data_IF_168327550946
#
_entry.id   IF_168327550946
#
_cell.length_a   1.000
_cell.length_b   1.000
_cell.length_c   1.000
_cell.angle_alpha   90.00
_cell.angle_beta   90.00
_cell.angle_gamma   90.00
#
_symmetry.space_group_name_H-M   'P 1'
#
loop_
_entity.id
_entity.type
_entity.pdbx_description
1 polymer ?
#
# COMPACT_ATOMS: atom_id res chain seq x y z
N UNK A 1 -8.41 18.05 -0.65
CA UNK A 1 -7.43 17.46 -0.38
C UNK A 1 -6.88 16.22 -0.73
N UNK A 2 -6.03 16.29 -1.87
CA UNK A 2 -5.67 15.51 -2.81
C UNK A 2 -5.09 14.31 -2.55
N UNK A 3 -5.94 13.05 -3.28
CA UNK A 3 -5.17 11.63 -2.98
C UNK A 3 -3.65 11.59 -3.88
N UNK A 4 -3.65 12.49 -4.79
CA UNK A 4 -2.47 12.36 -5.61
C UNK A 4 -1.14 13.29 -4.96
N UNK A 5 -1.24 13.75 -3.66
CA UNK A 5 -0.26 14.49 -2.53
C UNK A 5 0.19 13.32 -2.07
N UNK A 6 0.02 12.11 -1.60
CA UNK A 6 0.00 10.82 -0.50
C UNK A 6 1.08 9.68 -1.63
N UNK A 7 0.90 9.66 -2.51
CA UNK A 7 1.39 8.88 -3.92
C UNK A 7 2.52 9.01 -3.83
N UNK A 8 2.78 9.89 -4.08
CA UNK A 8 4.31 10.55 -4.93
C UNK A 8 5.52 10.53 -3.93
N UNK A 9 5.42 10.78 -2.80
CA UNK A 9 6.20 10.60 -0.98
C UNK A 9 6.15 9.20 -0.72
N UNK A 10 5.73 8.14 -0.97
CA UNK A 10 5.99 6.93 -0.71
C UNK A 10 7.36 6.19 -1.35
N UNK A 11 7.37 6.81 -2.37
CA UNK A 11 7.85 5.79 -3.30
C UNK A 11 9.98 6.44 -3.68
N UNK A 12 9.93 7.88 -3.42
CA UNK A 12 11.61 8.28 -4.12
C UNK A 12 12.34 7.19 -2.63
N UNK A 13 13.07 6.12 -3.26
CA UNK A 13 13.61 4.85 -2.34
C UNK A 13 14.46 5.23 -1.48
N UNK A 14 13.90 4.76 -0.46
CA UNK A 14 14.71 4.58 1.56
C UNK A 14 15.95 4.06 1.37
N UNK A 15 16.28 3.40 0.43
CA UNK A 15 17.71 3.37 0.16
C UNK A 15 18.55 4.51 -0.59
N UNK A 16 17.86 4.70 -1.87
CA UNK A 16 18.54 6.05 -2.37
C UNK A 16 19.10 7.00 -1.81
N UNK A 17 17.70 6.94 -0.90
CA UNK A 17 17.96 8.30 0.54
C UNK A 17 19.33 8.14 0.98
N UNK A 18 19.60 6.95 1.61
CA UNK A 18 20.48 6.74 2.76
C UNK A 18 21.78 6.86 1.83
N UNK A 19 21.77 6.08 0.71
CA UNK A 19 22.88 6.43 -0.28
C UNK A 19 23.38 7.65 -0.73
N UNK A 20 22.16 8.36 -0.57
CA UNK A 20 22.71 9.75 -1.28
C UNK A 20 23.29 11.01 0.01
N UNK A 21 22.70 10.46 1.36
CA UNK A 21 22.73 11.09 2.74
C UNK A 21 24.48 10.80 3.11
N UNK A 22 24.95 9.24 2.73
CA UNK A 22 26.38 8.54 2.42
C UNK A 22 26.88 9.51 1.70
N UNK A 23 26.72 9.45 0.30
CA UNK A 23 27.69 10.04 -0.72
C UNK A 23 27.64 11.12 -0.72
N UNK A 24 26.78 12.38 -0.18
CA UNK A 24 27.23 13.82 0.34
C UNK A 24 27.77 13.94 1.06
N UNK A 25 27.90 13.12 2.53
CA UNK A 25 28.84 13.27 3.64
C UNK A 25 30.19 12.55 2.97
N UNK A 26 30.71 11.53 2.45
CA UNK A 26 31.89 10.96 1.93
C UNK A 26 32.16 12.37 0.67
N UNK A 27 31.50 13.16 0.38
CA UNK A 27 32.22 14.27 -0.43
C UNK A 27 32.27 15.54 0.34
N UNK A 28 32.49 15.26 1.41
CA UNK A 28 32.27 16.42 2.72
C UNK A 28 31.08 17.39 2.83
N UNK A 29 30.44 17.13 2.52
CA UNK A 29 29.15 18.29 2.68
C UNK A 29 28.87 18.22 4.48
N UNK A 30 28.56 19.17 5.30
CA UNK A 30 28.48 19.29 6.63
C UNK A 30 26.83 18.53 6.35
N UNK A 31 26.36 18.26 8.06
CA UNK A 31 25.38 17.77 7.89
C UNK A 31 23.65 18.73 7.81
N UNK A 32 23.76 19.79 7.84
CA UNK A 32 22.96 21.16 7.61
C UNK A 32 23.19 21.06 5.99
N UNK A 33 24.28 20.94 5.26
CA UNK A 33 24.05 21.11 3.99
C UNK A 33 23.30 20.03 2.86
N UNK A 34 23.69 18.67 3.55
CA UNK A 34 22.97 17.63 3.31
C UNK A 34 21.64 17.96 3.20
N UNK A 35 21.24 18.24 4.88
CA UNK A 35 19.61 18.38 5.12
C UNK A 35 18.99 19.32 4.18
N UNK A 36 19.40 20.19 3.82
CA UNK A 36 19.27 21.23 2.67
C UNK A 36 18.88 20.55 0.96
N UNK A 37 19.91 20.10 0.91
CA UNK A 37 20.02 19.93 -0.72
C UNK A 37 18.85 17.88 -0.60
N UNK A 38 18.79 17.64 0.45
CA UNK A 38 17.74 16.47 0.61
C UNK A 38 16.53 16.63 1.08
N UNK A 39 16.44 18.25 1.16
CA UNK A 39 15.05 18.81 1.91
C UNK A 39 14.74 17.64 2.76
N UNK A 40 15.39 17.27 3.84
CA UNK A 40 15.42 16.30 5.09
C UNK A 40 15.55 17.62 6.25
N UNK A 41 15.16 17.37 7.57
CA UNK A 41 15.66 17.77 8.73
C UNK A 41 16.53 17.06 9.53
N UNK A 42 17.33 18.22 9.23
CA UNK A 42 18.55 18.12 10.03
C UNK A 42 19.12 16.99 11.23
N UNK A 43 17.90 16.80 12.10
CA UNK A 43 17.55 15.60 13.25
C UNK A 43 17.85 14.51 12.53
N UNK A 44 17.02 14.39 11.29
CA UNK A 44 17.00 13.06 10.33
C UNK A 44 18.29 12.39 9.77
N UNK A 45 18.90 13.21 9.31
CA UNK A 45 20.56 13.41 8.49
C UNK A 45 21.27 13.05 9.46
N UNK A 46 21.34 13.24 11.12
CA UNK A 46 21.71 13.87 11.74
C UNK A 46 21.91 11.84 12.52
N UNK A 47 20.45 11.29 12.74
CA UNK A 47 20.29 10.15 12.84
C UNK A 47 20.83 9.25 11.95
N UNK A 48 20.54 9.34 10.66
CA UNK A 48 20.72 8.60 9.64
C UNK A 48 22.40 8.20 9.82
N UNK A 49 23.34 9.35 9.43
CA UNK A 49 24.64 9.63 9.59
C UNK A 49 25.50 8.62 11.34
N UNK A 50 24.97 8.81 12.11
CA UNK A 50 25.25 8.14 13.34
C UNK A 50 24.56 6.99 13.52
N UNK A 51 24.05 6.04 12.57
CA UNK A 51 23.52 5.05 12.74
C UNK A 51 24.92 4.41 11.45
N UNK A 52 25.03 4.96 10.44
CA UNK A 52 25.91 4.77 9.34
C UNK A 52 27.55 4.71 10.21
N UNK A 53 27.73 5.51 11.19
CA UNK A 53 29.34 5.05 11.58
C UNK A 53 28.83 4.44 12.65
N UNK A 54 28.29 3.76 13.30
CA UNK A 54 28.03 2.65 13.83
C UNK A 54 27.80 1.11 13.38
N UNK A 55 28.21 1.31 11.74
CA UNK A 55 27.55 0.49 11.04
C UNK A 55 26.45 -0.07 11.58
N UNK A 56 24.78 0.13 12.17
CA UNK A 56 24.25 -0.78 12.18
C UNK A 56 23.07 -0.64 11.02
N UNK A 57 23.41 -1.56 10.47
CA UNK A 57 22.86 -2.02 8.80
C UNK A 57 21.31 -2.49 9.35
N UNK A 58 21.13 -3.40 10.37
CA UNK A 58 19.91 -4.08 10.77
C UNK A 58 19.02 -2.42 11.43
N UNK A 59 19.25 -1.91 12.18
CA UNK A 59 18.36 -0.78 12.15
C UNK A 59 18.09 0.22 10.94
N UNK A 60 18.97 0.73 10.50
CA UNK A 60 18.81 1.39 9.16
C UNK A 60 17.68 0.59 7.98
N UNK A 61 17.65 -0.75 8.05
CA UNK A 61 17.04 -1.49 7.05
C UNK A 61 15.50 -1.72 7.78
N UNK A 62 15.77 -1.30 9.26
CA UNK A 62 14.24 -1.28 9.66
C UNK A 62 13.71 0.04 9.20
N UNK A 63 14.49 0.80 9.69
CA UNK A 63 14.16 2.81 9.24
C UNK A 63 13.84 2.61 7.61
N UNK A 64 14.12 2.09 6.96
CA UNK A 64 13.82 2.42 5.21
C UNK A 64 12.61 1.61 5.29
N UNK A 65 12.66 0.58 5.40
CA UNK A 65 11.20 -0.20 5.93
C UNK A 65 10.06 0.48 6.76
N UNK A 66 10.20 1.29 7.26
CA UNK A 66 9.68 1.68 8.22
C UNK A 66 8.98 1.42 8.79
N UNK A 67 9.52 0.27 9.37
CA UNK A 67 9.15 -0.85 10.23
C UNK A 67 9.39 0.19 12.08
N UNK A 68 10.52 0.76 11.88
CA UNK A 68 10.78 1.69 13.19
C UNK A 68 11.08 3.34 12.95
N UNK A 69 10.75 4.17 13.71
CA UNK A 69 11.53 5.57 13.18
C UNK A 69 13.12 5.75 13.82
N UNK A 70 13.98 7.02 13.21
CA UNK A 70 14.64 7.28 13.39
C UNK A 70 15.39 7.27 14.50
N UNK A 71 14.56 8.32 15.29
CA UNK A 71 15.02 8.80 16.37
C UNK A 71 15.21 7.38 17.48
N UNK A 72 13.96 6.58 17.00
CA UNK A 72 14.10 5.25 18.13
C UNK A 72 15.26 4.60 17.41
N UNK A 73 15.43 4.22 16.52
CA UNK A 73 16.97 4.06 15.67
C UNK A 73 18.25 3.98 16.48
N UNK A 74 18.13 5.30 16.15
CA UNK A 74 19.39 6.17 17.29
C UNK A 74 19.49 5.54 18.76
N UNK A 75 18.23 5.49 19.47
CA UNK A 75 18.26 5.72 21.02
C UNK A 75 18.74 3.99 21.26
N UNK A 76 17.92 3.27 20.41
CA UNK A 76 18.49 1.69 20.24
C UNK A 76 19.83 1.66 20.20
N UNK A 77 20.62 1.84 18.96
CA UNK A 77 21.79 1.83 18.42
C UNK A 77 23.08 2.06 19.90
N UNK A 78 22.45 3.35 21.09
CA UNK A 78 23.25 3.84 21.90
C UNK A 78 23.25 3.44 23.07
N UNK A 79 22.09 2.51 23.36
CA UNK A 79 21.74 1.49 24.66
C UNK A 79 22.52 0.39 24.63
N UNK A 80 23.17 0.08 25.71
CA UNK A 80 23.40 -1.82 25.98
C UNK A 80 21.85 -2.26 26.51
N UNK A 81 22.51 -3.52 26.10
CA UNK A 81 21.13 -4.41 26.35
C UNK A 81 20.12 -4.13 27.35
N UNK A 82 20.46 -3.62 28.46
CA UNK A 82 19.46 -3.03 29.52
C UNK A 82 18.45 -2.18 29.02
N UNK A 83 19.47 -0.97 28.99
CA UNK A 83 19.43 -0.03 28.12
C UNK A 83 18.12 0.19 26.76
N UNK A 84 17.93 -1.04 26.19
CA UNK A 84 17.11 -0.95 25.10
C UNK A 84 15.80 -1.07 25.39
N UNK A 85 15.89 -2.15 26.21
CA UNK A 85 14.10 -2.25 26.97
C UNK A 85 13.31 -1.15 27.71
N UNK A 86 14.38 0.13 28.50
CA UNK A 86 14.06 1.24 28.89
C UNK A 86 13.32 2.41 27.51
N UNK A 87 14.58 2.42 26.51
CA UNK A 87 14.42 2.77 24.98
C UNK A 87 12.94 2.34 24.41
N UNK A 88 12.67 0.71 24.24
CA UNK A 88 11.51 0.00 23.66
C UNK A 88 9.65 1.23 24.77
N UNK A 89 10.53 0.44 25.80
CA UNK A 89 9.26 1.46 27.19
C UNK A 89 8.95 3.24 26.64
N UNK A 90 9.98 4.11 26.41
CA UNK A 90 10.11 5.26 26.69
C UNK A 90 9.34 5.66 25.41
N UNK A 91 9.74 5.06 23.89
CA UNK A 91 9.13 4.78 22.59
C UNK A 91 7.70 4.42 22.54
N UNK A 92 7.13 3.64 24.09
CA UNK A 92 5.58 3.08 23.36
C UNK A 92 5.00 4.17 24.52
N UNK A 93 5.15 4.86 25.61
CA UNK A 93 4.84 6.11 26.82
C UNK A 93 4.73 7.43 25.79
N UNK A 94 6.05 7.83 24.42
CA UNK A 94 5.63 8.66 24.00
C UNK A 94 5.50 8.48 22.81
N UNK A 95 3.91 7.44 22.40
CA UNK A 95 3.38 6.85 21.26
C UNK A 95 4.21 7.14 20.12
N UNK A 96 5.60 6.65 19.76
CA UNK A 96 6.14 6.65 18.77
C UNK A 96 6.13 5.03 18.06
N UNK A 97 5.98 4.06 19.00
CA UNK A 97 6.13 2.56 19.40
C UNK A 97 4.67 1.93 19.32
N UNK A 98 3.66 1.59 18.66
CA UNK A 98 2.40 0.55 19.55
C UNK A 98 1.88 -0.28 18.52
N UNK A 99 1.40 -1.50 19.49
CA UNK A 99 0.95 -2.40 18.65
C UNK A 99 1.75 -3.53 18.01
N UNK A 100 1.55 -3.23 16.63
CA UNK A 100 2.47 -4.31 15.65
C UNK A 100 3.57 -3.85 15.56
N UNK A 101 3.63 -2.11 15.52
CA UNK A 101 5.32 -1.58 15.16
C UNK A 101 6.02 -2.24 16.57
N UNK A 102 5.24 -1.98 17.56
CA UNK A 102 6.40 -2.25 19.11
C UNK A 102 6.62 -3.62 18.96
N UNK A 103 5.86 -4.55 18.75
CA UNK A 103 6.14 -5.74 18.29
C UNK A 103 7.43 -6.41 17.21
N UNK A 104 7.03 -5.56 16.04
CA UNK A 104 8.37 -5.43 15.32
C UNK A 104 9.59 -5.05 15.34
N UNK A 105 9.76 -3.92 16.55
CA UNK A 105 10.76 -3.48 17.08
C UNK A 105 11.45 -4.23 18.07
N UNK A 106 10.50 -4.87 19.01
CA UNK A 106 11.27 -5.84 19.96
C UNK A 106 12.03 -7.40 19.14
N UNK A 107 11.31 -7.60 18.09
CA UNK A 107 11.82 -9.02 17.11
C UNK A 107 13.27 -8.36 16.74
N UNK A 108 13.16 -7.06 16.41
CA UNK A 108 14.35 -6.77 15.72
C UNK A 108 15.43 -6.47 16.63
N UNK A 109 15.23 -6.12 17.77
CA UNK A 109 16.56 -5.89 18.81
C UNK A 109 16.81 -6.92 19.10
N UNK A 110 15.83 -8.18 19.49
CA UNK A 110 16.36 -9.89 19.73
C UNK A 110 17.33 -10.22 18.81
N UNK A 111 17.30 -10.00 17.41
CA UNK A 111 17.66 -10.56 16.22
C UNK A 111 18.91 -9.37 16.09
N UNK A 112 18.78 -8.45 16.36
CA UNK A 112 20.33 -7.47 16.63
C UNK A 112 21.26 -8.42 17.60
N UNK A 113 20.59 -8.91 18.78
CA UNK A 113 21.67 -9.11 20.13
C UNK A 113 21.88 -10.52 19.46
N UNK A 114 21.21 -11.45 19.44
CA UNK A 114 21.33 -13.17 18.69
C UNK A 114 22.08 -12.96 17.22
N UNK A 115 22.00 -12.27 16.86
CA UNK A 115 23.17 -12.15 15.02
C UNK A 115 23.52 -10.73 14.67
N UNK A 116 24.07 -9.90 15.84
CA UNK A 116 25.03 -8.66 15.64
C UNK A 116 23.88 -7.46 14.39
N UNK A 117 24.89 -6.66 14.65
CA UNK A 117 24.06 -5.26 14.27
C UNK A 117 23.83 -5.52 12.73
N UNK A 118 24.22 -6.64 12.14
CA UNK A 118 23.66 -6.81 10.71
C UNK A 118 25.47 -6.72 9.17
N UNK A 119 25.48 -7.18 8.91
CA UNK A 119 26.15 -7.04 7.56
C UNK A 119 25.75 -5.94 6.54
N UNK A 120 26.76 -4.55 6.41
CA UNK A 120 26.71 -4.40 5.08
C UNK A 120 25.75 -5.45 4.02
N UNK A 121 24.67 -5.17 3.31
CA UNK A 121 24.09 -5.87 1.71
C UNK A 121 25.46 -4.78 1.20
N UNK A 122 26.28 -5.70 0.79
CA UNK A 122 27.02 -6.18 -0.26
C UNK A 122 25.81 -6.46 -1.60
N UNK A 123 25.57 -5.55 -2.49
CA UNK A 123 24.98 -5.65 -3.27
C UNK A 123 24.30 -6.96 -3.98
N UNK A 124 24.50 -8.01 -3.21
CA UNK A 124 24.16 -9.32 -3.74
C UNK A 124 22.45 -9.45 -3.02
N UNK A 125 21.76 -8.95 -3.45
CA UNK A 125 20.45 -8.60 -3.84
C UNK A 125 20.61 -7.50 -5.13
N UNK A 126 20.94 -8.87 -6.15
CA UNK A 126 20.23 -9.90 -6.65
C UNK A 126 19.11 -10.55 -6.39
N UNK A 127 18.36 -9.48 -5.80
CA UNK A 127 16.66 -9.01 -6.13
C UNK A 127 16.71 -8.70 -7.45
N UNK A 128 16.91 -9.48 -8.76
CA UNK A 128 16.49 -9.77 -9.86
C UNK A 128 16.19 -7.92 -9.90
N UNK A 129 16.69 -7.05 -10.64
CA UNK A 129 15.94 -6.18 -10.60
C UNK A 129 14.61 -6.56 -11.30
N UNK A 130 13.40 -6.39 -10.94
CA UNK A 130 12.31 -6.52 -11.91
C UNK A 130 12.13 -6.21 -12.68
N UNK A 131 13.03 -7.01 -13.47
CA UNK A 131 13.37 -7.04 -15.28
C UNK A 131 12.12 -6.10 -16.08
N UNK A 132 12.10 -4.95 -16.26
CA UNK A 132 11.17 -4.27 -16.90
C UNK A 132 10.14 -5.05 -17.89
N UNK A 133 10.41 -6.68 -18.07
CA UNK A 133 9.21 -7.69 -18.86
C UNK A 133 8.36 -8.06 -17.85
N UNK A 134 9.11 -8.07 -16.54
CA UNK A 134 8.54 -8.56 -15.24
C UNK A 134 7.13 -7.31 -14.96
N UNK A 135 7.49 -6.35 -15.06
CA UNK A 135 6.74 -5.15 -14.51
C UNK A 135 5.82 -5.46 -16.04
N UNK A 136 5.95 -5.18 -17.16
CA UNK A 136 5.02 -5.65 -18.40
C UNK A 136 4.77 -6.59 -18.44
N UNK A 137 4.89 -7.61 -17.59
CA UNK A 137 4.37 -8.74 -17.75
C UNK A 137 2.84 -8.40 -16.48
N UNK A 138 3.25 -7.99 -15.77
CA UNK A 138 2.50 -7.85 -14.12
C UNK A 138 1.56 -7.26 -15.09
N UNK A 139 1.47 -5.80 -15.68
CA UNK A 139 0.89 -4.73 -16.23
C UNK A 139 0.01 -5.60 -17.19
N UNK A 140 0.32 -6.13 -17.91
CA UNK A 140 -0.12 -6.90 -19.43
C UNK A 140 -1.85 -8.18 -18.35
N UNK A 141 -1.16 -8.67 -17.22
CA UNK A 141 -1.82 -9.53 -17.24
C UNK A 141 -3.10 -9.07 -15.91
N UNK A 142 -2.82 -7.55 -15.79
CA UNK A 142 -3.70 -6.70 -15.06
C UNK A 142 -4.52 -6.24 -15.76
N UNK A 143 -4.26 -5.49 -16.74
CA UNK A 143 -4.96 -5.12 -17.87
C UNK A 143 -5.95 -5.92 -18.78
N UNK A 144 -5.32 -7.35 -18.97
CA UNK A 144 -6.33 -8.19 -19.08
C UNK A 144 -7.08 -8.72 -18.18
N UNK A 145 -6.76 -8.92 -16.90
CA UNK A 145 -8.34 -9.41 -16.31
C UNK A 145 -9.12 -8.27 -16.27
N UNK A 146 -8.63 -6.65 -16.01
CA UNK A 146 -9.50 -5.73 -16.72
C UNK A 146 -10.52 -6.25 -17.46
N UNK A 147 -9.72 -6.10 -18.94
CA UNK A 147 -10.50 -6.06 -20.29
C UNK A 147 -11.34 -7.65 -19.88
N UNK A 148 -11.20 -8.47 -19.20
CA UNK A 148 -12.05 -9.60 -19.44
C UNK A 148 -13.44 -9.33 -18.28
N UNK A 149 -13.31 -8.62 -17.33
CA UNK A 149 -13.87 -8.64 -16.21
C UNK A 149 -14.46 -7.25 -17.25
N UNK A 150 -14.46 -6.20 -18.09
CA UNK A 150 -15.32 -5.25 -18.37
C UNK A 150 -16.41 -5.78 -19.41
N UNK A 151 -15.63 -6.82 -20.31
CA UNK A 151 -16.46 -7.60 -21.43
C UNK A 151 -17.17 -8.23 -20.24
N UNK A 152 -17.34 -9.24 -19.55
CA UNK A 152 -18.67 -9.84 -18.72
C UNK A 152 -19.28 -8.95 -18.56
N UNK A 153 -18.73 -7.56 -17.81
CA UNK A 153 -19.79 -6.78 -17.31
C UNK A 153 -20.70 -6.36 -18.33
N UNK A 154 -20.42 -6.04 -19.69
CA UNK A 154 -20.62 -5.61 -20.58
C UNK A 154 -21.89 -6.92 -21.18
N UNK A 155 -21.77 -7.80 -21.28
CA UNK A 155 -22.21 -9.45 -21.72
C UNK A 155 -23.59 -9.67 -21.04
N UNK A 156 -23.23 -9.14 -19.63
CA UNK A 156 -24.32 -9.49 -18.39
C UNK A 156 -25.27 -8.28 -18.55
N UNK A 157 -25.00 -6.89 -19.02
CA UNK A 157 -25.72 -5.88 -18.93
C UNK A 157 -26.81 -5.69 -20.37
N UNK A 158 -25.87 -6.21 -21.08
CA UNK A 158 -27.01 -6.56 -22.54
C UNK A 158 -28.23 -7.34 -22.61
N UNK A 159 -27.43 -8.42 -21.90
CA UNK A 159 -28.07 -9.85 -21.57
C UNK A 159 -29.25 -9.24 -20.60
N UNK A 160 -29.50 -8.66 -19.92
CA UNK A 160 -30.01 -7.81 -18.71
C UNK A 160 -30.85 -6.98 -19.35
N UNK A 161 -30.67 -6.25 -20.10
CA UNK A 161 -31.31 -5.20 -21.01
C UNK A 161 -32.34 -5.90 -22.08
N UNK A 162 -31.44 -6.99 -22.49
CA UNK A 162 -32.62 -7.14 -23.30
C UNK A 162 -33.82 -7.94 -22.83
N UNK A 163 -33.73 -8.82 -22.07
CA UNK A 163 -34.70 -9.29 -20.79
C UNK A 163 -35.82 -8.27 -20.21
N UNK A 164 -35.07 -7.36 -20.17
CA UNK A 164 -36.15 -6.08 -19.37
C UNK A 164 -36.63 -5.64 -20.59
N UNK A 165 -36.47 -5.62 -21.62
CA UNK A 165 -37.32 -5.39 -22.87
C UNK A 165 -38.32 -6.09 -23.52
N UNK A 166 -37.42 -7.46 -23.77
CA UNK A 166 -38.45 -8.36 -23.80
C UNK A 166 -39.76 -8.75 -22.78
N UNK A 167 -39.35 -8.39 -21.52
CA UNK A 167 -40.29 -8.75 -19.90
C UNK A 167 -41.50 -7.31 -20.60
N UNK A 168 -40.61 -6.47 -20.84
CA UNK A 168 -41.64 -5.12 -21.05
C UNK A 168 -42.85 -5.34 -22.23
N UNK A 169 -42.28 -6.07 -23.33
CA UNK A 169 -42.93 -5.97 -24.33
C UNK A 169 -44.29 -6.96 -23.89
N UNK A 170 -43.90 -8.63 -23.24
CA UNK A 170 -44.73 -9.53 -22.81
C UNK A 170 -45.59 -9.02 -22.05
N UNK A 171 -44.74 -8.09 -20.95
CA UNK A 171 -46.03 -7.02 -19.41
C UNK A 171 -47.23 -6.25 -20.13
N UNK A 172 -46.86 -5.65 -21.15
CA UNK A 172 -48.19 -5.29 -22.13
C UNK A 172 -48.78 -5.61 -23.07
N UNK A 173 -48.98 -7.19 -23.05
CA UNK A 173 -50.19 -8.18 -23.48
C UNK A 173 -50.75 -8.44 -22.46
N UNK A 174 -51.95 -7.83 -22.55
CA UNK A 174 -52.81 -8.16 -21.59
C UNK A 174 -53.47 -9.71 -21.72
N UNK A 175 -53.38 -10.48 -22.63
CA UNK A 175 -53.83 -11.76 -23.07
C UNK A 175 -52.99 -12.45 -22.19
N UNK A 176 -51.43 -12.52 -22.46
CA UNK A 176 -50.24 -12.67 -21.88
C UNK A 176 -50.38 -12.75 -20.10
N UNK A 177 -50.61 -11.40 -19.72
CA UNK A 177 -50.89 -11.09 -18.29
C UNK A 177 -52.29 -11.91 -17.62
N UNK A 178 -53.36 -12.48 -18.59
CA UNK A 178 -54.46 -13.35 -17.44
C UNK A 178 -53.74 -14.18 -17.68
N UNK A 179 -53.31 -15.04 -18.36
CA UNK A 179 -53.02 -16.42 -18.75
C UNK A 179 -51.93 -16.52 -17.31
N UNK A 180 -50.66 -15.95 -17.39
CA UNK A 180 -50.20 -15.63 -16.29
C UNK A 180 -50.72 -15.95 -14.77
N UNK A 181 -51.95 -15.04 -14.26
CA UNK A 181 -52.82 -14.66 -13.49
C UNK A 181 -53.75 -16.22 -13.29
N UNK A 182 -54.06 -16.82 -14.17
CA UNK A 182 -55.20 -18.12 -14.35
C UNK A 182 -53.24 -19.26 -14.12
N UNK A 183 -51.74 -19.26 -14.31
CA UNK A 183 -51.39 -20.30 -13.94
C UNK A 183 -51.15 -19.94 -12.89
N UNK A 184 -51.11 -18.60 -12.06
CA UNK A 184 -50.21 -18.50 -10.82
C UNK A 184 -48.75 -18.19 -11.05
N UNK A 185 -48.57 -17.83 -12.00
CA UNK A 185 -47.20 -17.33 -11.98
C UNK A 185 -46.89 -15.55 -12.04
N UNK A 186 -47.94 -15.01 -11.29
CA UNK A 186 -48.31 -13.41 -11.36
C UNK A 186 -46.85 -12.77 -10.55
N UNK A 187 -46.10 -13.55 -10.04
CA UNK A 187 -45.19 -12.65 -9.17
C UNK A 187 -43.28 -12.84 -9.73
N UNK A 188 -43.27 -11.34 -9.84
CA UNK A 188 -41.52 -11.35 -11.02
C UNK A 188 -40.67 -11.20 -9.31
N UNK A 189 -39.29 -11.73 -9.63
CA UNK A 189 -38.15 -11.30 -8.52
C UNK A 189 -38.27 -9.67 -8.90
N UNK A 190 -37.78 -9.27 -7.01
CA UNK A 190 -37.39 -8.15 -6.68
C UNK A 190 -36.62 -6.65 -7.68
N UNK A 191 -35.61 -7.53 -7.96
CA UNK A 191 -34.50 -7.15 -9.09
C UNK A 191 -34.93 -6.78 -10.20
N UNK A 192 -36.06 -7.06 -10.94
CA UNK A 192 -36.54 -7.17 -12.43
C UNK A 192 -37.92 -5.80 -12.04
N UNK A 193 -38.46 -5.87 -11.23
CA UNK A 193 -39.40 -5.03 -11.20
C UNK A 193 -39.13 -4.05 -10.60
N UNK A 194 -37.85 -3.67 -10.06
CA UNK A 194 -37.30 -2.48 -9.28
C UNK A 194 -36.57 -1.52 -11.03
N UNK A 195 -36.12 -2.46 -11.61
CA UNK A 195 -35.55 -1.87 -12.91
C UNK A 195 -36.93 -1.27 -14.08
N UNK A 196 -37.66 -2.52 -13.76
CA UNK A 196 -38.91 -1.42 -14.94
C UNK A 196 -39.31 -0.18 -14.33
N UNK A 197 -39.68 -0.42 -13.16
CA UNK A 197 -40.11 0.76 -12.65
C UNK A 197 -39.10 2.47 -12.76
N UNK A 198 -37.88 1.88 -12.64
CA UNK A 198 -36.52 3.37 -12.37
C UNK A 198 -37.01 3.68 -13.77
N UNK A 199 -36.68 2.92 -15.09
CA UNK A 199 -36.94 2.90 -16.34
C UNK A 199 -38.09 4.40 -16.82
N UNK A 200 -39.33 3.75 -16.48
CA UNK A 200 -40.37 4.69 -16.87
C UNK A 200 -40.21 6.22 -16.39
N UNK A 201 -39.56 6.73 -15.41
CA UNK A 201 -38.96 8.20 -14.61
C UNK A 201 -38.31 8.68 -15.65
N UNK A 202 -37.52 8.51 -17.01
CA UNK A 202 -36.51 9.35 -17.73
C UNK A 202 -37.10 9.38 -19.04
N UNK A 203 -38.22 9.05 -19.52
CA UNK A 203 -38.76 9.67 -20.70
C UNK A 203 -39.75 10.89 -20.44
N UNK A 204 -39.68 12.03 -19.26
CA UNK A 204 -40.36 13.18 -19.57
C UNK A 204 -39.16 14.33 -19.43
#
# INVERSE_FOLDING_TARGET
MSLVENVARRQHHSLDLLRDIRRLKESGYSEREIADKTQLSTKYVHGVLRLLEGHEHRLLRAVESGKIPVSVAVDIADADDVGVQTVLRQAYEKNLLRGGRLLKAKRLVEARQKHGKGRASSDRSSRKSLSVESLLKTYENDVEKKKVLLRKAHATRSEMLFLIQSLKILMADENFVTLLRAEGLASLPRTISDQLTSLEGTQS
#
